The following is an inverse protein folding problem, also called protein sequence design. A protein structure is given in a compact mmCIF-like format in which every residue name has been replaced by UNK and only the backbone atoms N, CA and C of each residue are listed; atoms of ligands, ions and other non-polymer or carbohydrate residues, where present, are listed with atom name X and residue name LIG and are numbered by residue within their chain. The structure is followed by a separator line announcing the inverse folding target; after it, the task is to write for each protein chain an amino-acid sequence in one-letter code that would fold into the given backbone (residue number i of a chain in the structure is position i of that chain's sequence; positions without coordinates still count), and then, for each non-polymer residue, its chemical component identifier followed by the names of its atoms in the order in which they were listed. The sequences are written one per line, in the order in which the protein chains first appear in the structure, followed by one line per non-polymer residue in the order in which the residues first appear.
data_IF_934497274993
#
_entry.id   IF_934497274993
#
_cell.length_a   1.000
_cell.length_b   1.000
_cell.length_c   1.000
_cell.angle_alpha   90.00
_cell.angle_beta   90.00
_cell.angle_gamma   90.00
#
_symmetry.space_group_name_H-M   'P 1'
#
loop_
_entity.id
_entity.type
_entity.pdbx_description
1 polymer ?
#
# COMPACT_ATOMS: atom_id res chain seq x y z
N UNK A 1 -26.92 24.53 -19.21
CA UNK A 1 -26.39 24.85 -17.78
C UNK A 1 -25.64 23.26 -17.37
N UNK A 2 -24.17 23.13 -16.61
CA UNK A 2 -24.12 22.26 -16.60
C UNK A 2 -24.20 22.11 -15.02
N UNK A 3 -24.22 20.65 -14.81
CA UNK A 3 -24.66 20.48 -13.18
C UNK A 3 -23.57 19.38 -12.45
N UNK A 4 -23.37 19.65 -11.63
CA UNK A 4 -22.08 18.71 -10.81
C UNK A 4 -22.33 18.10 -10.10
N UNK A 5 -23.06 16.87 -10.34
CA UNK A 5 -23.24 15.71 -9.63
C UNK A 5 -22.58 14.80 -8.58
N UNK A 6 -20.83 15.30 -8.40
CA UNK A 6 -20.82 14.55 -7.23
C UNK A 6 -20.29 15.67 -6.33
N UNK A 7 -20.24 15.47 -5.18
CA UNK A 7 -19.78 15.89 -3.75
C UNK A 7 -18.66 15.98 -3.59
N UNK A 8 -17.97 16.80 -3.34
CA UNK A 8 -16.40 16.94 -2.76
C UNK A 8 -16.08 16.80 -1.29
N UNK A 9 -17.21 17.08 -0.54
CA UNK A 9 -17.42 16.21 0.92
C UNK A 9 -17.59 14.82 1.13
N UNK A 10 -16.50 14.20 1.15
CA UNK A 10 -16.99 13.20 1.99
C UNK A 10 -17.61 12.97 3.47
N UNK A 11 -18.67 12.72 3.82
CA UNK A 11 -18.90 12.90 5.33
C UNK A 11 -18.51 12.19 6.58
N UNK A 12 -17.40 11.80 6.46
CA UNK A 12 -16.53 11.22 7.32
C UNK A 12 -15.16 11.35 7.33
N UNK A 13 -14.81 12.28 6.72
CA UNK A 13 -13.38 12.98 6.81
C UNK A 13 -12.41 12.89 5.54
N UNK A 14 -11.10 13.45 5.89
CA UNK A 14 -10.07 13.68 4.45
C UNK A 14 -10.22 12.70 3.81
N UNK A 15 -10.21 12.44 2.40
CA UNK A 15 -9.46 11.15 1.39
C UNK A 15 -8.12 11.32 1.44
N UNK A 16 -7.73 10.02 2.11
CA UNK A 16 -6.35 10.18 2.48
C UNK A 16 -5.79 8.83 1.83
N UNK A 17 -4.56 9.22 1.08
CA UNK A 17 -3.70 7.89 -0.37
C UNK A 17 -4.00 6.75 1.17
N UNK A 18 -4.00 5.55 1.00
CA UNK A 18 -3.28 4.79 1.53
C UNK A 18 -1.92 4.97 1.99
N UNK A 19 -1.16 4.40 3.42
CA UNK A 19 -0.07 4.76 3.75
C UNK A 19 0.47 3.80 3.99
N UNK A 20 1.89 3.65 3.29
CA UNK A 20 3.14 2.34 4.06
C UNK A 20 2.99 2.76 5.63
N UNK A 21 3.21 1.52 6.61
CA UNK A 21 4.04 1.61 7.89
C UNK A 21 4.47 2.62 8.33
N UNK A 22 5.48 3.42 7.59
CA UNK A 22 5.69 4.46 7.62
C UNK A 22 5.82 5.81 7.05
N UNK A 23 4.31 6.01 6.52
CA UNK A 23 3.75 6.99 6.34
C UNK A 23 3.66 7.38 4.96
N UNK A 24 4.33 7.08 3.94
CA UNK A 24 4.94 7.38 2.98
C UNK A 24 3.43 6.85 1.75
N UNK A 25 2.45 7.81 1.07
CA UNK A 25 1.70 7.04 0.54
C UNK A 25 1.66 5.99 -0.51
N UNK A 26 1.08 5.47 -0.61
CA UNK A 26 1.06 4.32 -1.81
C UNK A 26 1.07 4.90 -3.41
N UNK A 27 0.83 4.57 -4.43
CA UNK A 27 1.04 4.61 -5.68
C UNK A 27 1.05 3.95 -6.75
N UNK A 28 0.15 4.82 -7.67
CA UNK A 28 -0.16 3.99 -9.13
C UNK A 28 -1.52 2.92 -8.34
N UNK A 29 -1.71 2.08 -9.46
CA UNK A 29 -2.29 0.89 -9.47
C UNK A 29 -2.74 0.44 -7.29
N UNK A 30 -1.43 0.38 -6.77
CA UNK A 30 -1.89 0.06 -5.63
C UNK A 30 -2.67 1.13 -4.42
N UNK A 31 -3.38 2.22 -4.77
CA UNK A 31 -3.72 3.28 -4.65
C UNK A 31 -5.43 2.76 -4.63
N UNK A 32 -5.20 2.16 -5.78
CA UNK A 32 -6.95 1.88 -6.65
C UNK A 32 -7.45 0.17 -5.44
N UNK A 33 -6.05 -0.46 -5.90
CA UNK A 33 -6.28 -2.05 -5.06
C UNK A 33 -6.67 -1.64 -3.45
N UNK A 34 -6.49 -0.42 -2.77
CA UNK A 34 -6.30 -0.48 -1.15
C UNK A 34 -7.65 0.16 -1.07
N UNK A 35 -7.62 1.73 -1.91
CA UNK A 35 -8.86 2.05 -1.89
C UNK A 35 -10.32 0.87 -1.94
N UNK A 36 -10.30 0.24 -3.17
CA UNK A 36 -11.06 -0.70 -3.22
C UNK A 36 -11.47 -1.75 -1.94
N UNK A 37 -10.18 -2.79 -1.32
CA UNK A 37 -10.53 -3.34 -0.37
C UNK A 37 -11.16 -2.30 0.71
N UNK A 38 -10.65 -1.25 1.20
CA UNK A 38 -10.85 -0.25 2.36
C UNK A 38 -12.17 -0.48 2.24
N UNK A 39 -13.24 -0.06 1.04
CA UNK A 39 -14.52 0.11 0.86
C UNK A 39 -15.14 -1.07 0.82
N UNK A 40 -14.53 -2.21 0.88
CA UNK A 40 -15.16 -3.21 0.59
C UNK A 40 -15.45 -3.86 2.00
N UNK A 41 -14.37 -3.70 2.88
CA UNK A 41 -13.99 -4.07 3.80
C UNK A 41 -14.55 -3.27 5.01
N UNK A 42 -14.88 -2.27 4.54
CA UNK A 42 -15.19 -1.15 5.90
C UNK A 42 -14.01 -0.65 6.60
N UNK A 43 -12.79 -0.51 5.89
CA UNK A 43 -11.71 -0.34 7.00
C UNK A 43 -11.68 1.46 6.73
N UNK A 44 -11.18 2.08 7.77
CA UNK A 44 -11.33 3.31 8.44
C UNK A 44 -9.40 3.86 8.19
N UNK A 45 -8.55 2.67 8.59
CA UNK A 45 -7.11 3.73 8.78
C UNK A 45 -6.80 3.67 7.31
N UNK A 46 -6.05 4.48 6.85
CA UNK A 46 -4.89 4.72 6.19
C UNK A 46 -3.93 3.50 6.21
N UNK A 47 -3.60 3.55 7.23
CA UNK A 47 -1.76 2.73 7.52
C UNK A 47 -2.47 1.08 6.42
N UNK A 48 -1.40 0.70 5.68
CA UNK A 48 -1.12 -1.04 5.36
C UNK A 48 0.07 -1.68 5.42
N UNK A 49 0.28 -2.47 6.14
CA UNK A 49 1.82 -2.86 6.34
C UNK A 49 1.59 -4.60 6.24
N UNK A 50 3.09 -4.99 5.85
CA UNK A 50 3.39 -6.52 5.41
C UNK A 50 3.18 -7.52 7.00
N UNK A 51 2.36 -8.39 6.79
CA UNK A 51 2.64 -9.08 8.06
C UNK A 51 3.89 -9.58 9.21
N UNK A 52 5.25 -9.26 8.39
CA UNK A 52 6.43 -8.80 9.02
C UNK A 52 6.43 -7.76 9.40
N UNK A 53 6.14 -6.65 8.91
CA UNK A 53 6.12 -5.01 9.67
C UNK A 53 5.19 -5.10 10.87
N UNK A 54 4.21 -5.96 10.86
CA UNK A 54 3.22 -5.70 12.09
C UNK A 54 3.71 -6.68 13.15
N UNK A 55 4.83 -8.02 12.93
CA UNK A 55 4.95 -8.01 14.12
C UNK A 55 6.47 -7.10 14.43
N UNK A 56 6.90 -7.28 13.66
CA UNK A 56 8.53 -5.98 13.81
C UNK A 56 7.79 -4.78 14.95
N UNK A 57 6.75 -4.12 14.93
CA UNK A 57 6.11 -3.43 15.57
C UNK A 57 5.42 -3.68 16.89
N UNK A 58 5.40 -4.53 17.20
CA UNK A 58 4.81 -5.32 18.29
C UNK A 58 3.72 -6.06 18.27
N UNK A 59 2.76 -5.82 16.59
CA UNK A 59 1.70 -5.74 16.45
C UNK A 59 1.36 -7.43 16.17
N UNK A 60 -0.24 -7.93 16.39
CA UNK A 60 -0.61 -8.75 15.78
C UNK A 60 -1.64 -9.01 15.07
N UNK A 61 -1.61 -9.63 13.34
CA UNK A 61 -2.81 -9.98 12.88
C UNK A 61 -3.58 -10.54 13.34
N UNK A 62 -4.87 -10.39 13.79
CA UNK A 62 -5.91 -10.70 13.97
C UNK A 62 -6.05 -12.73 13.25
N UNK A 63 -6.85 -13.54 14.19
CA UNK A 63 -6.81 -14.72 13.65
C UNK A 63 -8.17 -14.82 12.38
N UNK A 64 -7.64 -14.84 11.67
CA UNK A 64 -8.76 -15.57 9.92
C UNK A 64 -8.90 -14.34 9.20
N UNK A 65 -8.54 -12.96 9.57
CA UNK A 65 -8.03 -11.65 8.47
C UNK A 65 -7.15 -11.96 7.38
N UNK A 66 -7.91 -12.25 6.34
CA UNK A 66 -6.84 -12.28 5.05
C UNK A 66 -6.37 -10.64 4.60
N UNK A 67 -4.93 -10.86 3.56
CA UNK A 67 -4.33 -9.65 3.20
C UNK A 67 -4.92 -9.81 2.16
N UNK A 68 -4.35 -8.16 1.34
CA UNK A 68 -4.35 -7.69 -0.12
C UNK A 68 -3.12 -7.46 -0.40
N UNK A 69 -3.42 -7.82 -1.98
CA UNK A 69 -2.01 -7.73 -2.71
C UNK A 69 -1.51 -6.38 -3.59
N UNK A 70 -0.50 -6.48 -3.23
CA UNK A 70 -0.10 -4.85 -3.72
C UNK A 70 1.30 -5.48 -4.67
N UNK A 71 1.52 -4.65 -5.75
CA UNK A 71 2.26 -4.83 -6.31
C UNK A 71 3.66 -3.83 -7.07
N UNK A 72 5.21 -4.58 -6.41
CA UNK A 72 6.06 -3.84 -7.07
C UNK A 72 6.81 -3.61 -8.08
N UNK A 73 7.17 -2.56 -9.22
CA UNK A 73 7.80 -3.20 -10.39
C UNK A 73 9.14 -2.59 -9.96
N UNK A 74 9.67 -3.28 -10.43
CA UNK A 74 11.58 -2.84 -10.40
C UNK A 74 12.21 -3.46 -11.62
N UNK A 75 13.53 -3.10 -11.81
CA UNK A 75 14.71 -3.74 -13.04
C UNK A 75 16.00 -4.28 -11.89
N UNK A 76 16.30 -5.65 -12.83
CA UNK A 76 17.43 -5.56 -12.44
C UNK A 76 18.64 -6.11 -13.35
N UNK A 77 19.68 -5.68 -13.07
CA UNK A 77 21.21 -5.34 -14.14
C UNK A 77 21.27 -6.92 -14.09
N UNK A 78 21.61 -7.25 -15.45
CA UNK A 78 22.58 -8.79 -15.56
C UNK A 78 23.50 -8.65 -16.53
N UNK A 79 24.58 -8.91 -16.59
CA UNK A 79 25.93 -8.76 -17.37
C UNK A 79 25.55 -10.06 -18.22
N UNK A 80 25.52 -9.65 -19.82
CA UNK A 80 25.77 -10.81 -20.93
C UNK A 80 26.74 -10.55 -21.83
N UNK A 81 27.02 -11.38 -22.40
CA UNK A 81 28.39 -11.21 -23.27
C UNK A 81 27.43 -11.38 -24.81
N UNK A 82 27.46 -10.35 -25.61
CA UNK A 82 27.02 -10.16 -26.79
C UNK A 82 27.69 -11.23 -27.67
N UNK A 83 26.90 -11.25 -29.04
CA UNK A 83 27.63 -11.61 -30.18
C UNK A 83 28.79 -12.01 -30.61
N UNK A 84 29.24 -10.17 -29.88
CA UNK A 84 30.61 -10.04 -30.45
C UNK A 84 31.59 -10.49 -29.21
N UNK A 85 31.35 -10.81 -28.41
CA UNK A 85 32.20 -11.42 -27.26
C UNK A 85 32.26 -9.92 -26.26
N UNK A 86 31.24 -8.81 -26.33
CA UNK A 86 31.68 -7.38 -25.18
C UNK A 86 30.63 -8.09 -24.35
N UNK A 87 31.01 -8.10 -23.18
CA UNK A 87 29.90 -7.67 -21.94
C UNK A 87 29.12 -6.34 -21.86
N UNK A 88 27.39 -6.53 -22.15
CA UNK A 88 26.84 -5.80 -21.64
C UNK A 88 25.75 -6.05 -20.70
N UNK A 89 25.80 -4.79 -19.73
CA UNK A 89 24.92 -4.87 -19.01
C UNK A 89 23.24 -4.66 -19.80
N UNK A 90 22.20 -5.59 -19.30
CA UNK A 90 20.56 -5.58 -19.80
C UNK A 90 20.12 -5.36 -18.55
N UNK A 91 19.18 -4.49 -18.65
CA UNK A 91 18.32 -4.40 -17.07
C UNK A 91 16.75 -5.88 -17.63
N UNK A 92 16.65 -6.29 -16.35
CA UNK A 92 15.70 -6.87 -16.74
C UNK A 92 14.22 -6.35 -16.01
N UNK A 93 13.23 -6.19 -16.51
CA UNK A 93 11.83 -5.72 -15.70
C UNK A 93 11.58 -7.04 -14.57
N UNK A 94 10.80 -6.71 -13.81
CA UNK A 94 10.04 -7.47 -12.85
C UNK A 94 9.10 -7.11 -12.05
N UNK A 95 8.22 -7.56 -12.14
CA UNK A 95 7.16 -7.49 -11.01
C UNK A 95 6.97 -8.41 -9.41
N UNK A 96 7.26 -8.01 -8.05
CA UNK A 96 6.69 -8.73 -6.96
C UNK A 96 5.82 -8.25 -6.75
N UNK A 97 5.04 -9.43 -6.06
CA UNK A 97 3.30 -9.20 -5.35
C UNK A 97 4.27 -9.26 -3.52
N UNK A 98 3.20 -8.55 -2.94
CA UNK A 98 3.14 -8.40 -1.44
C UNK A 98 1.73 -8.24 -0.99
N UNK A 99 1.84 -9.37 0.21
CA UNK A 99 0.49 -9.20 0.55
C UNK A 99 0.73 -8.10 2.30
N UNK A 100 -0.11 -7.11 2.11
CA UNK A 100 -0.30 -6.29 3.17
C UNK A 100 -1.84 -6.60 4.01
N UNK A 101 -1.79 -5.73 5.01
CA UNK A 101 -3.03 -5.80 5.89
C UNK A 101 -2.72 -4.48 6.13
N UNK A 102 -4.31 -4.03 6.26
CA UNK A 102 -4.85 -2.43 7.00
C UNK A 102 -4.62 -2.53 8.93
N UNK A 103 -4.24 -1.66 9.27
CA UNK A 103 -4.07 -1.73 10.71
C UNK A 103 -5.42 -2.27 11.33
N UNK A 104 -6.54 -1.82 10.42
CA UNK A 104 -7.77 -1.86 11.20
C UNK A 104 -8.15 -3.52 11.71
N UNK A 105 -7.11 -4.83 11.07
CA UNK A 105 -7.05 -5.63 11.20
C UNK A 105 -5.87 -6.20 12.18
N UNK A 106 -4.97 -5.37 12.83
CA UNK A 106 -3.86 -5.65 13.60
C UNK A 106 -4.30 -5.58 14.78
N UNK A 107 -3.99 -6.14 15.93
CA UNK A 107 -3.96 -5.42 17.39
C UNK A 107 -2.72 -5.44 17.63
N UNK A 108 -2.33 -4.36 18.99
CA UNK A 108 -0.98 -4.14 19.69
C UNK A 108 -0.19 -3.33 18.91
N UNK A 109 -0.90 -2.83 18.32
CA UNK A 109 0.40 -0.89 17.33
C UNK A 109 0.51 -0.08 18.36
N UNK A 110 1.59 0.42 17.68
CA UNK A 110 1.78 1.48 18.72
C UNK A 110 0.32 2.58 18.38
N UNK A 111 -0.21 2.89 19.20
CA UNK A 111 -1.01 4.56 19.30
C UNK A 111 -0.93 5.26 18.56
N UNK A 112 0.00 5.68 17.52
CA UNK A 112 -0.03 6.42 16.72
C UNK A 112 -0.65 5.77 15.26
N UNK A 113 -0.81 5.10 14.66
CA UNK A 113 -1.27 3.94 14.22
C UNK A 113 -2.56 4.18 14.39
N UNK A 114 -3.62 4.40 15.17
CA UNK A 114 -4.76 4.20 16.06
C UNK A 114 -5.17 5.69 15.74
N UNK A 115 -4.06 6.78 15.84
CA UNK A 115 -4.73 7.77 15.89
C UNK A 115 -5.63 8.56 14.24
N UNK A 116 -6.36 9.61 14.57
CA UNK A 116 -7.34 10.22 13.37
C UNK A 116 -5.71 10.92 12.11
N UNK A 117 -5.91 10.13 10.93
CA UNK A 117 -4.74 10.88 10.19
C UNK A 117 -5.11 12.29 10.24
N UNK A 118 -3.72 12.99 10.80
CA UNK A 118 -4.23 14.67 10.84
C UNK A 118 -4.11 15.10 9.17
N UNK A 119 -5.18 15.95 8.96
CA UNK A 119 -5.29 16.55 7.48
C UNK A 119 -4.35 17.12 6.86
N UNK A 120 -3.63 16.81 5.99
CA UNK A 120 -2.80 17.37 5.00
C UNK A 120 -3.70 18.27 4.58
N UNK A 121 -3.09 19.63 4.83
CA UNK A 121 -3.47 20.97 4.42
C UNK A 121 -2.68 21.19 2.87
#
# INVERSE_FOLDING_TARGET
PWVKPWSAGHPSGSVTRPLRHNGLPYQGINTLLLWSEAVTRGFVSPYWMTFKQSVELGGHVRKGETGTTVVYAGSFSKTEVDANGDEVERGIPYLKTYTVFCVDQIDELPSHYYAAAEPTA
#
